data_IF_568654264354
#
_entry.id   IF_568654264354
#
_cell.length_a   1.000
_cell.length_b   1.000
_cell.length_c   1.000
_cell.angle_alpha   90.00
_cell.angle_beta   90.00
_cell.angle_gamma   90.00
#
_symmetry.space_group_name_H-M   'P 1'
#
loop_
_entity.id
_entity.type
_entity.pdbx_description
1 polymer ?
#
# COMPACT_ATOMS: atom_id res chain seq x y z
N UNK A 1 19.52 -5.51 -21.84
CA UNK A 1 18.46 -4.89 -22.67
C UNK A 1 17.62 -5.78 -21.30
N UNK A 2 17.57 -7.01 -21.60
CA UNK A 2 16.47 -7.43 -21.10
C UNK A 2 15.93 -7.98 -20.10
N UNK A 3 16.81 -7.25 -19.16
CA UNK A 3 17.00 -7.09 -17.11
C UNK A 3 15.55 -5.95 -16.93
N UNK A 4 15.63 -4.95 -17.93
CA UNK A 4 15.01 -3.69 -17.78
C UNK A 4 13.17 -4.24 -17.85
N UNK A 5 13.13 -4.94 -19.24
CA UNK A 5 12.19 -5.69 -19.29
C UNK A 5 11.47 -6.63 -18.54
N UNK A 6 12.16 -7.05 -17.70
CA UNK A 6 11.67 -8.17 -16.62
C UNK A 6 11.18 -7.44 -15.39
N UNK A 7 11.70 -6.54 -14.90
CA UNK A 7 11.32 -5.42 -14.15
C UNK A 7 10.14 -4.94 -14.38
N UNK A 8 10.21 -4.36 -15.09
CA UNK A 8 8.87 -3.62 -16.20
C UNK A 8 7.68 -4.26 -16.34
N UNK A 9 7.80 -5.27 -16.36
CA UNK A 9 6.65 -6.54 -16.63
C UNK A 9 6.07 -6.80 -15.51
N UNK A 10 7.40 -7.16 -14.36
CA UNK A 10 6.96 -7.61 -12.77
C UNK A 10 6.37 -6.51 -11.75
N UNK A 11 6.76 -4.91 -12.39
CA UNK A 11 5.91 -4.24 -11.48
C UNK A 11 4.93 -3.63 -11.91
N UNK A 12 4.87 -3.72 -13.24
CA UNK A 12 3.80 -3.31 -13.89
C UNK A 12 2.58 -4.54 -14.01
N UNK A 13 2.47 -5.59 -13.45
CA UNK A 13 1.80 -6.55 -13.22
C UNK A 13 0.89 -5.92 -11.96
N UNK A 14 2.39 -5.94 -10.71
CA UNK A 14 1.56 -6.06 -9.42
C UNK A 14 0.59 -4.67 -9.11
N UNK A 15 1.28 -3.55 -9.77
CA UNK A 15 0.24 -2.37 -10.02
C UNK A 15 -0.85 -3.21 -10.48
N UNK A 16 -0.75 -3.79 -11.70
CA UNK A 16 -2.32 -3.95 -12.54
C UNK A 16 -3.46 -4.52 -11.66
N UNK A 17 -2.95 -5.99 -10.85
CA UNK A 17 -3.67 -6.51 -9.81
C UNK A 17 -3.96 -5.52 -8.34
N UNK A 18 -3.44 -4.15 -7.98
CA UNK A 18 -4.12 -3.61 -7.18
C UNK A 18 -4.61 -2.66 -7.40
N UNK A 19 -4.36 -2.38 -8.86
CA UNK A 19 -5.76 -1.41 -9.40
C UNK A 19 -7.15 -2.01 -9.51
N UNK A 20 -6.67 -3.14 -9.89
CA UNK A 20 -7.84 -4.24 -9.80
C UNK A 20 -8.85 -4.56 -8.47
N UNK A 21 -8.22 -4.58 -7.82
CA UNK A 21 -8.97 -4.59 -6.36
C UNK A 21 -9.60 -3.67 -6.45
N UNK A 22 -9.31 -2.34 -6.90
CA UNK A 22 -10.19 -0.93 -6.47
C UNK A 22 -10.95 -0.88 -7.90
N UNK A 23 -10.95 -0.79 -8.90
CA UNK A 23 -11.28 -0.71 -10.26
C UNK A 23 -12.83 -1.57 -9.80
N UNK A 24 -11.72 -2.98 -10.16
CA UNK A 24 -12.51 -4.32 -10.37
C UNK A 24 -12.88 -3.96 -11.98
N UNK A 25 -12.27 -3.58 -12.98
CA UNK A 25 -12.10 -3.99 -13.69
C UNK A 25 -11.59 -4.66 -14.25
N UNK A 26 -11.87 -6.13 -15.21
CA UNK A 26 -10.94 -7.25 -15.91
C UNK A 26 -9.82 -7.02 -16.61
N UNK A 27 -9.84 -6.27 -17.38
CA UNK A 27 -8.22 -5.18 -18.13
C UNK A 27 -7.32 -5.12 -17.01
N UNK A 28 -7.54 -4.78 -16.01
CA UNK A 28 -6.37 -4.63 -14.61
C UNK A 28 -5.96 -6.38 -14.35
N UNK A 29 -6.62 -7.19 -13.87
CA UNK A 29 -6.28 -8.14 -13.78
C UNK A 29 -5.59 -9.27 -14.78
N UNK A 30 -6.58 -9.13 -16.30
CA UNK A 30 -5.86 -9.68 -17.69
C UNK A 30 -4.21 -8.91 -17.51
N UNK A 31 -4.19 -7.53 -17.40
CA UNK A 31 -2.57 -6.79 -17.41
C UNK A 31 -1.99 -7.94 -16.75
N UNK A 32 -1.76 -8.29 -15.36
CA UNK A 32 -1.56 -8.97 -13.87
C UNK A 32 -0.95 -10.14 -14.54
N UNK A 33 -1.97 -11.25 -15.20
CA UNK A 33 -2.02 -12.55 -15.54
C UNK A 33 -0.91 -12.07 -16.93
N UNK A 34 -0.89 -11.49 -17.40
CA UNK A 34 -0.05 -11.28 -18.48
C UNK A 34 1.28 -11.15 -17.86
N UNK A 35 1.82 -10.59 -17.50
CA UNK A 35 2.89 -9.99 -16.33
C UNK A 35 3.39 -11.55 -15.83
N UNK A 36 2.40 -11.98 -15.24
CA UNK A 36 2.53 -13.29 -14.51
C UNK A 36 3.30 -14.42 -15.65
N UNK A 37 2.42 -14.79 -16.77
CA UNK A 37 2.90 -15.70 -17.78
C UNK A 37 4.36 -15.08 -18.55
N UNK A 38 4.67 -13.94 -18.29
CA UNK A 38 5.86 -13.29 -18.80
C UNK A 38 6.94 -13.86 -17.38
N UNK A 39 7.07 -13.36 -16.59
CA UNK A 39 8.17 -13.91 -15.39
C UNK A 39 7.87 -15.74 -15.10
N UNK A 40 7.13 -16.35 -15.54
CA UNK A 40 7.11 -17.62 -15.73
C UNK A 40 7.90 -17.92 -17.08
N UNK A 41 8.24 -17.28 -18.21
CA UNK A 41 8.68 -17.61 -18.99
C UNK A 41 9.92 -17.24 -19.29
N UNK A 42 10.19 -15.87 -17.99
CA UNK A 42 11.65 -15.87 -17.73
C UNK A 42 12.34 -17.10 -16.63
N UNK A 43 11.70 -17.84 -15.86
CA UNK A 43 11.59 -18.23 -14.69
C UNK A 43 12.14 -19.79 -15.04
N UNK A 44 11.62 -20.06 -16.39
CA UNK A 44 12.30 -21.48 -17.50
C UNK A 44 13.91 -21.25 -17.73
N UNK A 45 14.64 -19.65 -17.93
CA UNK A 45 15.84 -19.34 -18.67
C UNK A 45 16.98 -19.50 -17.40
N UNK A 46 16.04 -18.54 -15.91
CA UNK A 46 16.86 -18.89 -14.94
C UNK A 46 15.91 -18.60 -13.45
N UNK A 47 15.51 -19.90 -13.16
CA UNK A 47 14.22 -20.36 -11.94
C UNK A 47 14.98 -19.52 -10.58
N UNK A 48 15.84 -19.38 -10.45
CA UNK A 48 16.52 -18.87 -8.93
C UNK A 48 16.65 -17.11 -8.86
N UNK A 49 16.40 -16.40 -10.64
CA UNK A 49 16.32 -15.29 -10.13
C UNK A 49 14.84 -14.79 -10.73
N UNK A 50 13.88 -15.14 -10.60
CA UNK A 50 12.70 -14.65 -11.19
C UNK A 50 11.28 -15.52 -10.24
N UNK A 51 11.84 -16.76 -9.68
CA UNK A 51 10.59 -17.56 -8.95
C UNK A 51 9.99 -16.89 -7.98
N UNK A 52 10.73 -16.18 -7.31
CA UNK A 52 9.82 -15.17 -6.08
C UNK A 52 9.45 -14.42 -6.72
N UNK A 53 9.16 -13.34 -7.85
CA UNK A 53 8.52 -12.46 -8.80
C UNK A 53 7.51 -13.67 -8.91
N UNK A 54 7.66 -15.06 -9.68
CA UNK A 54 6.09 -15.43 -10.21
C UNK A 54 5.41 -15.74 -8.42
N UNK A 55 5.60 -16.22 -7.60
CA UNK A 55 5.03 -16.57 -6.31
C UNK A 55 4.53 -15.21 -6.02
N UNK A 56 5.29 -13.85 -5.98
CA UNK A 56 4.32 -12.71 -5.71
C UNK A 56 3.48 -12.20 -6.54
N UNK A 57 3.60 -12.55 -7.63
CA UNK A 57 2.37 -12.05 -8.37
C UNK A 57 1.49 -12.95 -8.07
N UNK A 58 1.59 -14.66 -8.77
CA UNK A 58 0.49 -15.38 -8.16
C UNK A 58 -0.06 -15.47 -6.77
N UNK A 59 0.38 -14.53 -5.57
CA UNK A 59 0.20 -14.55 -4.68
C UNK A 59 -0.81 -13.02 -4.65
N UNK A 60 -0.44 -11.99 -5.69
CA UNK A 60 -1.13 -10.74 -5.47
C UNK A 60 -2.43 -11.10 -6.67
N UNK A 61 -2.56 -12.40 -7.91
CA UNK A 61 -3.52 -13.16 -8.44
C UNK A 61 -4.81 -13.38 -7.30
N UNK A 62 -4.20 -14.82 -6.48
CA UNK A 62 -4.83 -15.14 -5.35
C UNK A 62 -6.01 -14.43 -4.69
N UNK A 63 -5.24 -13.09 -3.99
CA UNK A 63 -5.91 -12.16 -3.30
C UNK A 63 -6.76 -11.38 -3.74
N UNK A 64 -6.56 -11.13 -5.32
CA UNK A 64 -7.61 -10.95 -6.15
C UNK A 64 -9.07 -11.76 -6.25
N UNK A 65 -8.62 -12.88 -6.42
CA UNK A 65 -9.69 -13.65 -6.12
C UNK A 65 -10.09 -14.14 -4.80
N UNK A 66 -9.80 -13.52 -3.69
CA UNK A 66 -10.25 -14.34 -2.43
C UNK A 66 -9.58 -15.43 -2.36
N UNK A 67 -8.52 -15.90 -2.62
CA UNK A 67 -8.24 -17.26 -2.11
C UNK A 67 -6.95 -17.14 -1.09
N UNK A 68 -7.43 -16.54 0.35
CA UNK A 68 -6.63 -16.16 1.19
C UNK A 68 -5.90 -17.41 2.17
N UNK A 69 -6.19 -18.84 1.69
CA UNK A 69 -5.32 -19.76 1.78
C UNK A 69 -3.73 -20.01 1.24
N UNK A 70 -4.42 -19.70 -0.09
CA UNK A 70 -3.01 -19.93 -1.20
C UNK A 70 -2.34 -18.38 -1.47
N UNK A 71 -2.71 -17.50 -1.13
CA UNK A 71 -2.43 -15.98 -0.92
C UNK A 71 -0.93 -16.32 0.15
N UNK A 72 -1.96 -16.76 0.90
CA UNK A 72 -0.94 -16.73 2.29
C UNK A 72 0.44 -17.15 2.02
N UNK A 73 0.43 -18.84 1.43
CA UNK A 73 1.45 -19.52 1.35
C UNK A 73 2.20 -19.11 0.08
N UNK A 74 1.75 -18.12 -0.77
CA UNK A 74 2.57 -18.00 -1.78
C UNK A 74 3.36 -16.71 -1.46
N UNK A 75 2.70 -15.75 -0.81
CA UNK A 75 3.50 -14.47 0.21
C UNK A 75 4.80 -15.25 0.80
N UNK A 76 4.53 -16.13 1.50
CA UNK A 76 5.71 -16.64 2.48
C UNK A 76 6.83 -17.46 1.51
N UNK A 77 6.61 -18.21 0.33
CA UNK A 77 7.44 -18.46 -0.54
C UNK A 77 7.96 -17.52 -1.65
N UNK A 78 7.13 -16.69 -1.54
CA UNK A 78 7.91 -14.88 -2.06
C UNK A 78 8.66 -14.47 -1.28
N UNK A 79 9.00 -14.11 0.01
CA UNK A 79 10.15 -13.75 0.62
C UNK A 79 10.69 -14.70 1.08
N UNK A 80 10.48 -15.86 1.17
CA UNK A 80 11.66 -17.19 1.53
C UNK A 80 12.47 -17.30 0.17
N UNK A 81 12.34 -17.14 -0.76
CA UNK A 81 12.46 -17.62 -2.00
C UNK A 81 13.49 -16.02 -2.85
N UNK A 82 12.92 -14.85 -2.16
CA UNK A 82 13.81 -13.82 -2.42
C UNK A 82 15.35 -13.74 -1.39
N UNK A 83 14.61 -14.51 -0.32
CA UNK A 83 15.67 -14.22 0.68
C UNK A 83 16.97 -15.24 0.45
N UNK A 84 16.99 -16.20 0.42
CA UNK A 84 17.47 -17.65 -0.40
C UNK A 84 18.75 -17.64 -1.66
N UNK A 85 18.09 -16.52 -2.19
CA UNK A 85 18.95 -15.94 -3.46
C UNK A 85 18.99 -14.40 -3.41
N UNK A 86 19.20 -14.19 -2.26
CA UNK A 86 19.65 -12.58 -1.53
C UNK A 86 19.54 -11.42 -2.70
N UNK A 87 18.25 -11.47 -2.67
CA UNK A 87 17.14 -10.66 -3.51
C UNK A 87 16.68 -9.79 -2.53
N UNK A 88 17.77 -8.84 -1.97
CA UNK A 88 16.98 -8.03 -0.59
C UNK A 88 15.93 -7.36 -0.71
N UNK A 89 16.20 -6.27 -2.05
CA UNK A 89 14.82 -4.96 -2.66
C UNK A 89 13.76 -5.91 -2.85
N UNK A 90 13.83 -7.78 -3.77
CA UNK A 90 12.27 -8.20 -3.40
C UNK A 90 12.14 -9.06 -2.42
N UNK A 91 13.11 -9.13 -1.47
CA UNK A 91 12.33 -9.87 -0.55
C UNK A 91 11.49 -8.91 0.59
N UNK A 92 12.49 -7.27 0.72
CA UNK A 92 11.42 -5.85 1.13
C UNK A 92 10.13 -6.08 0.62
N UNK A 93 9.96 -5.66 -0.68
CA UNK A 93 8.67 -5.50 -1.43
C UNK A 93 8.00 -6.60 -1.50
N UNK A 94 8.27 -7.94 -1.04
CA UNK A 94 7.46 -9.08 -0.77
C UNK A 94 6.93 -9.65 0.73
N UNK A 95 7.76 -8.52 1.25
CA UNK A 95 7.29 -8.80 3.31
C UNK A 95 6.35 -7.36 3.16
N UNK A 96 6.64 -6.55 2.46
CA UNK A 96 5.99 -5.38 2.56
C UNK A 96 4.26 -5.94 2.13
N UNK A 97 4.03 -6.00 0.86
CA UNK A 97 3.02 -6.80 0.10
C UNK A 97 2.34 -7.60 0.86
N UNK A 98 2.76 -8.76 1.74
CA UNK A 98 2.56 -10.13 2.52
C UNK A 98 1.93 -9.01 3.89
N UNK A 99 2.63 -7.76 4.33
CA UNK A 99 2.00 -7.15 5.25
C UNK A 99 0.47 -6.28 5.31
N UNK A 100 0.34 -6.12 4.07
CA UNK A 100 -0.73 -5.20 3.66
C UNK A 100 -1.98 -6.58 3.30
N UNK A 101 -1.44 -7.33 2.55
CA UNK A 101 -2.44 -8.69 2.49
C UNK A 101 -2.90 -9.00 4.06
N UNK A 102 -2.07 -9.55 5.05
CA UNK A 102 -2.10 -9.97 6.51
C UNK A 102 -2.99 -8.95 6.85
N UNK A 103 -2.64 -7.37 7.22
CA UNK A 103 -3.73 -6.49 7.44
C UNK A 103 -4.86 -6.42 6.82
N UNK A 104 -5.22 -6.77 5.48
CA UNK A 104 -6.68 -6.63 5.24
C UNK A 104 -7.48 -8.02 5.51
N UNK A 105 -6.69 -9.02 5.94
CA UNK A 105 -7.77 -10.30 6.26
C UNK A 105 -7.57 -9.85 8.17
N UNK A 106 -7.43 -8.71 8.73
CA UNK A 106 -6.76 -8.94 9.85
C UNK A 106 -6.19 -9.59 10.82
N UNK A 107 -5.24 -10.12 10.26
CA UNK A 107 -4.13 -10.95 10.80
C UNK A 107 -3.42 -9.55 11.36
N UNK A 108 -3.23 -9.02 12.48
CA UNK A 108 -2.79 -7.95 12.50
C UNK A 108 -0.51 -8.49 13.09
N UNK A 109 -0.74 -9.30 13.58
CA UNK A 109 0.46 -9.74 14.32
C UNK A 109 0.84 -9.94 13.40
N UNK A 110 0.80 -11.33 11.78
CA UNK A 110 1.55 -11.89 11.25
C UNK A 110 1.60 -10.25 10.43
N UNK A 111 0.69 -9.00 10.04
CA UNK A 111 1.23 -7.98 9.21
C UNK A 111 2.23 -7.33 9.80
N UNK A 112 2.23 -7.11 11.21
CA UNK A 112 3.52 -6.37 11.67
C UNK A 112 4.56 -6.94 11.52
N UNK A 113 4.93 -8.33 11.74
CA UNK A 113 6.04 -9.24 11.50
C UNK A 113 6.42 -9.09 10.12
N UNK A 114 5.58 -8.61 8.97
CA UNK A 114 6.20 -8.75 7.68
C UNK A 114 6.62 -7.08 7.67
N UNK A 115 5.81 -6.18 8.13
CA UNK A 115 5.88 -4.84 8.25
C UNK A 115 7.76 -4.47 8.48
N UNK A 116 7.98 -5.11 9.72
CA UNK A 116 9.43 -5.01 10.46
C UNK A 116 10.18 -5.38 9.27
N UNK A 117 9.63 -6.60 9.08
CA UNK A 117 11.12 -7.43 8.15
C UNK A 117 11.35 -6.23 6.72
N UNK A 118 10.15 -5.98 6.30
CA UNK A 118 10.12 -5.01 4.86
C UNK A 118 10.82 -3.95 5.05
N UNK A 119 10.42 -3.38 6.23
CA UNK A 119 11.37 -1.92 6.68
C UNK A 119 12.94 -2.19 6.94
N UNK A 120 13.44 -3.20 7.62
CA UNK A 120 14.72 -4.08 7.85
C UNK A 120 15.49 -4.07 6.54
N UNK A 121 14.85 -4.53 5.37
CA UNK A 121 15.27 -5.23 4.42
C UNK A 121 15.44 -3.91 3.67
N UNK A 122 14.44 -2.69 3.48
CA UNK A 122 14.72 -1.57 2.93
C UNK A 122 15.98 -0.74 3.07
N UNK A 123 15.94 -0.73 4.66
CA UNK A 123 16.97 -0.17 5.02
C UNK A 123 18.06 -0.84 4.77
N UNK A 124 19.02 -2.21 5.28
CA UNK A 124 19.68 -2.62 4.42
C UNK A 124 20.10 -2.87 3.12
N UNK A 125 19.41 -2.70 1.88
CA UNK A 125 19.01 -2.22 0.28
C UNK A 125 19.57 -0.57 0.61
N UNK A 126 19.48 0.22 1.50
CA UNK A 126 19.45 1.64 1.34
C UNK A 126 18.22 2.70 0.86
N UNK A 127 17.36 1.81 0.84
CA UNK A 127 15.82 1.92 0.39
C UNK A 127 15.29 3.74 1.82
N UNK A 128 16.32 4.32 2.23
CA UNK A 128 15.50 5.20 3.71
C UNK A 128 14.04 5.75 3.69
N UNK A 129 14.43 6.54 2.26
CA UNK A 129 12.94 7.06 2.05
C UNK A 129 11.39 6.22 1.93
N UNK A 130 11.65 5.23 0.92
CA UNK A 130 10.73 3.59 1.54
C UNK A 130 10.58 3.35 2.70
N UNK A 131 12.03 3.15 3.58
CA UNK A 131 11.83 3.02 4.76
C UNK A 131 10.74 3.59 5.82
N UNK A 132 11.02 5.30 5.91
CA UNK A 132 10.02 6.13 6.45
C UNK A 132 8.79 6.54 6.54
N UNK A 133 8.50 6.71 5.03
CA UNK A 133 7.33 6.03 4.34
C UNK A 133 6.29 4.72 5.15
N UNK A 134 6.86 3.60 5.19
CA UNK A 134 6.15 2.50 4.94
C UNK A 134 5.97 2.48 7.17
N UNK A 135 7.39 3.04 7.89
CA UNK A 135 6.82 3.59 9.23
C UNK A 135 5.68 4.26 8.98
N UNK A 136 6.18 5.47 8.69
CA UNK A 136 4.36 6.19 9.02
C UNK A 136 3.16 5.60 8.62
N UNK A 137 3.14 4.55 7.35
CA UNK A 137 1.75 4.24 7.05
C UNK A 137 1.85 3.04 8.53
N UNK A 138 2.23 2.08 8.61
CA UNK A 138 2.31 1.04 10.31
C UNK A 138 2.24 2.17 11.31
N UNK A 139 2.58 2.90 11.64
CA UNK A 139 2.21 3.94 12.77
C UNK A 139 0.59 4.42 12.69
N UNK A 140 0.13 4.95 11.83
CA UNK A 140 -0.79 5.26 11.42
C UNK A 140 -2.23 4.56 11.26
N UNK A 141 -1.99 3.09 10.75
CA UNK A 141 -2.84 1.94 10.20
C UNK A 141 -2.93 1.16 11.62
N UNK A 142 -2.22 1.07 12.37
CA UNK A 142 -2.34 0.12 14.07
C UNK A 142 -2.17 1.51 14.57
N UNK A 143 -2.60 3.02 14.27
CA UNK A 143 -3.07 3.30 16.10
C UNK A 143 -4.93 3.95 15.43
N UNK A 144 -5.01 3.77 14.14
CA UNK A 144 -6.87 4.30 14.23
C UNK A 144 -7.68 2.93 14.74
N UNK A 145 -7.06 2.03 15.12
CA UNK A 145 -8.18 0.66 15.56
C UNK A 145 -8.43 0.59 17.06
N UNK A 146 -6.97 1.27 17.91
CA UNK A 146 -7.34 1.50 19.19
C UNK A 146 -8.47 2.53 19.60
N UNK A 147 -8.93 3.29 18.63
CA UNK A 147 -9.56 4.66 19.32
C UNK A 147 -11.46 3.80 19.07
N UNK A 148 -11.40 2.82 18.11
CA UNK A 148 -12.68 1.73 17.97
C UNK A 148 -13.08 1.24 19.23
N UNK A 149 -12.12 0.77 20.16
CA UNK A 149 -12.43 -0.13 21.34
C UNK A 149 -12.61 0.88 22.71
N UNK A 150 -12.65 2.19 22.56
CA UNK A 150 -13.15 3.22 23.55
C UNK A 150 -14.54 3.43 23.68
N UNK A 151 -15.74 3.71 22.24
CA UNK A 151 -16.62 4.22 21.86
C UNK A 151 -17.69 3.32 22.40
N UNK A 152 -17.55 2.45 23.65
CA UNK A 152 -19.21 1.66 23.74
C UNK A 152 -20.20 2.58 24.01
N UNK A 153 -21.08 1.79 24.39
CA UNK A 153 -22.60 2.96 24.44
C UNK A 153 -22.43 3.78 25.50
N UNK A 154 -23.04 5.03 24.78
CA UNK A 154 -22.86 6.59 25.54
C UNK A 154 -23.98 6.18 26.61
N UNK A 155 -23.22 6.08 27.80
CA UNK A 155 -24.20 6.63 28.73
C UNK A 155 -24.35 8.05 29.28
N UNK A 156 -26.30 8.84 29.15
CA UNK A 156 -26.08 10.17 29.32
C UNK A 156 -24.99 10.96 30.18
N UNK A 157 -24.44 10.79 30.90
CA UNK A 157 -23.72 11.52 32.48
C UNK A 157 -22.49 11.96 32.15
N UNK A 158 -21.88 12.03 30.49
CA UNK A 158 -20.58 12.81 31.05
C UNK A 158 -20.49 14.90 30.17
N UNK A 159 -20.34 14.94 31.10
CA UNK A 159 -20.63 16.66 30.33
C UNK A 159 -18.94 16.97 29.95
N UNK A 160 -18.86 17.75 28.15
CA UNK A 160 -17.28 17.66 27.75
C UNK A 160 -16.62 17.16 26.91
N UNK A 161 -16.58 16.85 26.07
CA UNK A 161 -16.39 16.79 24.81
C UNK A 161 -17.12 17.18 23.54
N UNK A 162 -16.88 18.67 22.60
CA UNK A 162 -17.29 18.76 21.59
C UNK A 162 -17.49 17.58 20.55
N UNK A 163 -18.09 17.02 19.83
CA UNK A 163 -17.83 16.30 18.85
C UNK A 163 -17.07 17.53 17.52
N UNK A 164 -15.97 16.37 17.35
CA UNK A 164 -14.79 16.73 15.91
C UNK A 164 -16.19 16.77 14.92
N UNK A 165 -16.25 17.34 13.55
CA UNK A 165 -17.50 16.77 12.60
C UNK A 165 -16.67 15.59 11.80
N UNK A 166 -17.74 14.94 12.01
CA UNK A 166 -17.25 13.73 10.81
C UNK A 166 -17.39 14.25 9.14
N UNK A 167 -16.46 14.62 8.65
CA UNK A 167 -16.07 14.52 7.71
C UNK A 167 -16.10 13.03 7.23
N UNK A 168 -16.83 12.60 6.27
CA UNK A 168 -16.88 11.41 5.36
C UNK A 168 -15.45 11.07 5.54
N UNK A 169 -14.21 10.08 5.42
CA UNK A 169 -13.02 9.66 5.53
C UNK A 169 -13.12 9.10 4.10
N UNK A 170 -13.12 9.38 3.03
CA UNK A 170 -12.73 8.68 1.98
C UNK A 170 -11.11 8.01 2.47
N UNK A 171 -11.39 6.76 2.35
CA UNK A 171 -10.60 5.89 1.86
C UNK A 171 -9.26 6.40 1.17
N UNK A 172 -7.72 6.97 1.93
CA UNK A 172 -7.06 7.72 0.86
C UNK A 172 -6.09 6.51 0.45
N UNK A 173 -5.82 6.30 -0.84
CA UNK A 173 -4.86 5.26 -1.27
C UNK A 173 -3.49 5.34 -0.87
N UNK A 174 -2.54 5.07 -0.74
CA UNK A 174 -1.14 4.95 0.28
C UNK A 174 -0.52 4.95 -1.16
N UNK A 175 0.94 6.10 -1.50
CA UNK A 175 1.45 6.32 -2.57
C UNK A 175 2.46 5.31 -3.41
N UNK A 176 2.15 4.59 -4.41
CA UNK A 176 3.44 3.79 -4.53
C UNK A 176 4.22 5.14 -5.03
N UNK A 177 5.71 5.41 -4.43
CA UNK A 177 6.42 6.11 -5.42
C UNK A 177 6.26 7.88 -5.16
N UNK A 178 5.60 8.22 -4.27
CA UNK A 178 5.14 9.84 -3.93
C UNK A 178 4.60 10.20 -5.05
N UNK A 179 3.17 9.69 -5.81
CA UNK A 179 2.45 9.90 -6.75
C UNK A 179 0.86 10.12 -5.76
N UNK A 180 0.38 11.03 -6.32
CA UNK A 180 -1.45 10.53 -5.73
C UNK A 180 -2.08 10.92 -6.63
N UNK A 181 -3.21 9.95 -6.91
CA UNK A 181 -4.05 9.78 -7.77
C UNK A 181 -5.56 10.39 -7.63
N UNK A 182 -5.58 11.82 -8.06
CA UNK A 182 -7.37 12.27 -8.10
C UNK A 182 -8.28 12.15 -9.91
N UNK A 183 -8.95 12.65 -9.44
CA UNK A 183 -9.90 12.01 -10.80
C UNK A 183 -9.72 12.59 -11.93
N UNK A 184 -8.99 13.85 -11.82
CA UNK A 184 -8.11 14.24 -12.88
C UNK A 184 -6.86 14.12 -13.67
N UNK A 185 -6.24 12.90 -12.82
CA UNK A 185 -5.02 12.73 -13.31
C UNK A 185 -4.03 12.41 -12.13
N UNK A 186 -2.60 12.37 -12.53
CA UNK A 186 -1.95 11.96 -11.70
C UNK A 186 -0.82 13.24 -10.98
N UNK A 187 -0.47 13.31 -9.63
CA UNK A 187 0.01 14.67 -8.97
C UNK A 187 1.06 14.15 -8.43
N UNK A 188 2.05 15.00 -7.92
CA UNK A 188 3.23 14.87 -6.83
C UNK A 188 2.86 15.60 -5.78
N UNK A 189 3.35 14.71 -4.50
CA UNK A 189 2.35 14.58 -3.03
C UNK A 189 2.75 16.39 -2.73
N UNK A 190 4.00 16.91 -3.34
CA UNK A 190 4.36 18.31 -3.07
C UNK A 190 3.47 19.45 -3.43
N UNK A 191 2.26 19.50 -4.11
CA UNK A 191 1.66 20.19 -4.23
C UNK A 191 -0.23 20.36 -3.87
N UNK A 192 -0.21 19.24 -3.10
CA UNK A 192 -1.27 19.60 -1.82
C UNK A 192 -1.04 20.56 -0.60
N UNK A 193 0.06 21.34 -0.85
CA UNK A 193 0.13 22.12 0.64
C UNK A 193 0.01 23.72 0.26
N UNK A 194 0.13 24.09 -0.92
CA UNK A 194 -0.29 25.69 -1.50
C UNK A 194 -1.84 25.94 -2.15
N UNK A 195 -2.71 25.07 -2.34
CA UNK A 195 -4.11 25.61 -1.99
C UNK A 195 -5.13 26.00 -1.23
N UNK A 196 -4.56 25.30 -0.05
CA UNK A 196 -5.32 25.59 1.26
C UNK A 196 -5.17 27.12 1.91
N UNK A 197 -3.79 27.56 1.51
CA UNK A 197 -3.51 28.97 2.17
C UNK A 197 -4.69 30.32 1.28
N UNK A 198 -4.33 29.91 0.23
CA UNK A 198 -5.28 30.82 -0.40
C UNK A 198 -6.70 31.15 -0.41
N UNK A 199 -7.34 30.16 0.32
CA UNK A 199 -8.56 30.36 0.73
C UNK A 199 -9.14 31.15 1.86
N UNK A 200 -8.02 31.12 2.68
CA UNK A 200 -8.07 31.44 4.24
C UNK A 200 -8.52 32.87 4.30
N UNK A 201 -7.54 33.74 3.28
CA UNK A 201 -7.71 35.14 3.53
C UNK A 201 -8.50 36.33 2.51
N UNK A 202 -9.79 35.57 2.17
CA UNK A 202 -10.59 35.95 1.62
C UNK A 202 -11.90 36.66 2.53
N UNK A 203 -12.60 35.92 3.64
CA UNK A 203 -13.42 35.95 4.30
C UNK A 203 -12.89 36.94 5.97
N UNK A 204 -12.58 38.06 5.83
CA UNK A 204 -12.74 38.88 7.25
C UNK A 204 -14.04 39.44 6.65
N UNK A 205 -15.21 39.96 7.16
CA UNK A 205 -15.99 41.28 7.29
C UNK A 205 -15.86 41.98 7.53
N UNK A 206 -15.16 43.67 6.94
CA UNK A 206 -15.16 44.70 7.37
C UNK A 206 -16.22 45.53 8.47
N UNK A 207 -16.10 45.28 9.93
CA UNK A 207 -16.79 46.00 10.50
C UNK A 207 -16.54 47.55 10.06
N UNK A 208 -18.14 48.39 9.87
CA UNK A 208 -17.77 49.59 9.37
C UNK A 208 -18.01 50.30 11.01
N UNK A 209 -17.38 51.54 11.51
CA UNK A 209 -17.75 52.17 12.70
C UNK A 209 -18.74 53.23 12.05
N UNK A 210 -19.54 53.77 13.15
CA UNK A 210 -20.58 54.63 12.88
C UNK A 210 -19.81 55.90 13.01
N UNK A 211 -20.00 57.18 12.54
CA UNK A 211 -20.07 58.49 12.74
C UNK A 211 -21.31 59.27 12.07
#
# INVERSE_FOLDING_TARGET
MYFLYANHKFYGGLVAFWVYRQSHDPTWAERGRTAKVAMMKWAEWSHHNFQHRVYLLDAEDAFCNNDTERAQLLYEKAVSTARDHHFINDEALSSELAGYFFLAIDKKHKATEHFLLAHKKYHDWGAVAKCNALFDFVEIAMAQQHQQMIMGPVNSNYPGFAPVQQQQLTYRPIPFNGILYHPGGWVPVDTVGQSQQQQITRHQPHTNPSA
#
